data_IF_843328548273
#
_entry.id   IF_843328548273
#
_cell.length_a   1.000
_cell.length_b   1.000
_cell.length_c   1.000
_cell.angle_alpha   90.00
_cell.angle_beta   90.00
_cell.angle_gamma   90.00
#
_symmetry.space_group_name_H-M   'P 1'
#
loop_
_entity.id
_entity.type
_entity.pdbx_description
1 polymer ?
#
# COMPACT_ATOMS: atom_id res chain seq x y z
N UNK A 1 5.34 26.64 -39.78
CA UNK A 1 4.67 25.34 -38.85
C UNK A 1 5.70 24.58 -39.11
N UNK A 2 6.20 24.04 -37.77
CA UNK A 2 7.53 23.19 -37.27
C UNK A 2 7.24 22.00 -37.88
N UNK A 3 7.89 21.02 -38.74
CA UNK A 3 7.83 19.88 -38.43
C UNK A 3 8.33 19.17 -37.19
N UNK A 4 7.28 18.46 -36.17
CA UNK A 4 7.95 17.85 -34.89
C UNK A 4 8.63 16.46 -35.63
N UNK A 5 9.97 16.35 -35.95
CA UNK A 5 11.06 15.46 -35.93
C UNK A 5 10.35 14.34 -34.74
N UNK A 6 10.47 13.01 -35.40
CA UNK A 6 9.96 12.09 -34.60
C UNK A 6 10.58 11.44 -33.08
N UNK A 7 11.84 12.03 -33.22
CA UNK A 7 12.78 12.17 -31.84
C UNK A 7 12.52 13.36 -31.28
N UNK A 8 12.00 14.18 -30.94
CA UNK A 8 11.52 15.77 -30.45
C UNK A 8 11.10 15.00 -28.85
N UNK A 9 11.93 15.29 -27.94
CA UNK A 9 11.46 15.16 -26.34
C UNK A 9 10.90 16.06 -26.15
N UNK A 10 9.39 15.74 -25.90
CA UNK A 10 8.44 16.77 -25.22
C UNK A 10 7.90 16.91 -23.71
N UNK A 11 7.62 17.28 -22.71
CA UNK A 11 6.86 17.35 -21.67
C UNK A 11 5.47 17.05 -22.24
N UNK A 12 5.14 15.96 -21.75
CA UNK A 12 3.67 15.44 -22.20
C UNK A 12 2.81 14.84 -20.86
N UNK A 13 1.74 15.52 -21.12
CA UNK A 13 0.60 15.19 -20.15
C UNK A 13 -0.61 14.31 -20.36
N UNK A 14 -0.87 13.19 -19.79
CA UNK A 14 -1.89 12.54 -20.42
C UNK A 14 -3.34 13.06 -19.16
N UNK A 15 -4.26 13.09 -20.36
CA UNK A 15 -5.31 13.59 -19.93
C UNK A 15 -6.35 11.94 -19.58
N UNK A 16 -6.59 12.18 -18.57
CA UNK A 16 -7.46 10.81 -17.92
C UNK A 16 -9.15 10.27 -19.02
N UNK A 17 -9.43 11.90 -18.59
CA UNK A 17 -11.35 11.55 -19.49
C UNK A 17 -11.11 11.03 -21.01
N UNK A 18 -9.59 11.80 -21.99
CA UNK A 18 -9.52 11.51 -22.85
C UNK A 18 -9.10 10.06 -23.49
N UNK A 19 -8.38 9.60 -22.37
CA UNK A 19 -7.87 8.37 -22.60
C UNK A 19 -9.02 7.53 -22.33
N UNK A 20 -10.02 7.65 -21.35
CA UNK A 20 -11.32 6.75 -21.15
C UNK A 20 -12.19 6.88 -21.74
N UNK A 21 -12.58 7.81 -22.61
CA UNK A 21 -13.17 8.10 -23.82
C UNK A 21 -12.58 6.72 -25.41
N UNK A 22 -11.51 7.16 -25.19
CA UNK A 22 -10.30 6.26 -26.57
C UNK A 22 -11.00 4.84 -25.61
N UNK A 23 -10.34 4.67 -24.29
CA UNK A 23 -10.69 2.91 -24.42
C UNK A 23 -12.17 2.20 -24.70
N UNK A 24 -13.20 3.26 -24.26
CA UNK A 24 -15.05 2.92 -24.12
C UNK A 24 -14.87 2.64 -26.11
N UNK A 25 -14.08 3.76 -26.69
CA UNK A 25 -14.50 3.95 -28.27
C UNK A 25 -14.17 2.52 -28.94
N UNK A 26 -12.75 1.91 -28.55
CA UNK A 26 -12.09 0.87 -28.56
C UNK A 26 -12.75 -0.62 -28.29
N UNK A 27 -13.38 -0.53 -27.30
CA UNK A 27 -14.08 -1.67 -26.55
C UNK A 27 -15.64 -1.91 -26.88
N UNK A 28 -15.52 -0.96 -27.29
CA UNK A 28 -17.65 -1.05 -28.15
C UNK A 28 -17.06 -0.85 -29.58
N UNK A 29 -15.93 -0.62 -30.36
CA UNK A 29 -15.33 -1.27 -31.71
C UNK A 29 -15.17 -2.63 -31.71
N UNK A 30 -14.48 -3.39 -30.71
CA UNK A 30 -14.55 -4.79 -30.52
C UNK A 30 -15.37 -5.40 -30.06
N UNK A 31 -15.98 -4.46 -29.54
CA UNK A 31 -17.45 -5.19 -28.90
C UNK A 31 -18.67 -6.03 -30.16
N UNK A 32 -18.68 -4.51 -31.08
CA UNK A 32 -18.98 -4.61 -32.36
C UNK A 32 -18.82 -5.87 -33.49
N UNK A 33 -17.40 -5.96 -33.29
CA UNK A 33 -17.12 -6.93 -34.53
C UNK A 33 -17.14 -8.59 -34.08
N UNK A 34 -16.74 -8.61 -32.45
CA UNK A 34 -17.34 -9.63 -31.84
C UNK A 34 -18.02 -10.05 -30.90
N UNK A 35 -19.13 -10.10 -31.21
CA UNK A 35 -20.50 -10.34 -30.80
C UNK A 35 -20.65 -11.26 -29.47
N UNK A 36 -20.41 -12.43 -29.97
CA UNK A 36 -20.43 -13.30 -29.18
C UNK A 36 -19.77 -13.23 -27.10
N UNK A 37 -20.59 -13.89 -26.54
CA UNK A 37 -20.54 -13.98 -25.35
C UNK A 37 -19.35 -14.17 -24.65
N UNK A 38 -18.63 -15.03 -25.40
CA UNK A 38 -17.18 -15.73 -24.94
C UNK A 38 -16.17 -15.05 -25.71
N UNK A 39 -15.95 -13.99 -26.25
CA UNK A 39 -15.86 -13.30 -26.90
C UNK A 39 -15.69 -11.96 -26.35
N UNK A 40 -16.74 -11.15 -25.85
CA UNK A 40 -16.64 -10.18 -25.99
C UNK A 40 -15.90 -9.43 -24.83
N UNK A 41 -15.80 -8.27 -24.78
CA UNK A 41 -15.25 -7.50 -23.06
C UNK A 41 -16.49 -7.16 -22.53
N UNK A 42 -17.03 -8.10 -21.79
CA UNK A 42 -17.85 -7.84 -20.82
C UNK A 42 -17.68 -6.53 -19.68
N UNK A 43 -19.07 -5.97 -19.27
CA UNK A 43 -17.99 -4.92 -17.97
C UNK A 43 -17.01 -5.24 -16.74
N UNK A 44 -16.95 -6.45 -16.51
CA UNK A 44 -16.13 -6.85 -15.42
C UNK A 44 -14.43 -6.56 -16.31
N UNK A 45 -14.17 -7.36 -17.39
CA UNK A 45 -13.29 -6.63 -18.27
C UNK A 45 -12.63 -5.12 -18.33
N UNK A 46 -13.79 -4.61 -18.57
CA UNK A 46 -14.12 -3.14 -19.18
C UNK A 46 -13.60 -2.47 -17.99
N UNK A 47 -13.61 -2.62 -16.98
CA UNK A 47 -13.46 -2.27 -15.10
C UNK A 47 -12.05 -2.72 -14.76
N UNK A 48 -11.56 -3.67 -15.23
CA UNK A 48 -9.94 -4.14 -15.33
C UNK A 48 -9.38 -3.28 -16.56
N UNK A 49 -9.65 -3.06 -17.15
CA UNK A 49 -8.74 -2.05 -18.14
C UNK A 49 -8.62 -0.83 -17.91
N UNK A 50 -10.38 0.02 -17.45
CA UNK A 50 -10.15 0.85 -17.08
C UNK A 50 -9.11 1.32 -15.56
N UNK A 51 -9.24 0.36 -14.38
CA UNK A 51 -8.17 0.10 -13.45
C UNK A 51 -6.66 0.17 -13.88
N UNK A 52 -6.19 -0.75 -15.24
CA UNK A 52 -5.41 -0.61 -15.23
C UNK A 52 -4.60 0.83 -15.89
N UNK A 53 -5.51 1.37 -16.88
CA UNK A 53 -5.30 2.92 -17.60
C UNK A 53 -5.01 3.90 -16.40
N UNK A 54 -5.91 3.80 -15.51
CA UNK A 54 -5.76 4.82 -14.42
C UNK A 54 -4.36 4.65 -13.91
N UNK A 55 -3.73 3.24 -13.07
CA UNK A 55 -2.85 3.33 -12.33
C UNK A 55 -1.97 3.11 -13.38
N UNK A 56 -1.45 2.91 -14.33
CA UNK A 56 -0.62 3.32 -16.26
C UNK A 56 -0.49 5.14 -16.21
N UNK A 57 -1.84 5.70 -16.09
CA UNK A 57 -1.36 6.94 -16.15
C UNK A 57 -0.99 8.03 -15.29
N UNK A 58 -1.49 7.61 -14.08
CA UNK A 58 -1.00 8.07 -12.78
C UNK A 58 1.02 7.75 -12.74
N UNK A 59 1.40 6.34 -13.22
CA UNK A 59 2.84 6.24 -13.36
C UNK A 59 3.10 7.67 -14.10
N UNK A 60 2.77 7.26 -15.35
CA UNK A 60 3.02 8.34 -16.57
C UNK A 60 2.75 9.49 -16.21
N UNK A 61 2.33 10.26 -15.90
CA UNK A 61 2.27 11.43 -15.45
C UNK A 61 3.07 11.86 -14.00
N UNK A 62 3.78 10.34 -13.27
CA UNK A 62 4.69 11.36 -12.48
C UNK A 62 6.18 11.41 -12.80
N UNK A 63 6.46 10.65 -13.86
CA UNK A 63 7.65 9.99 -15.06
C UNK A 63 7.48 11.26 -15.70
N UNK A 64 7.01 12.05 -16.86
CA UNK A 64 6.43 13.18 -17.52
C UNK A 64 7.28 14.42 -16.51
N UNK A 65 7.10 14.37 -15.48
CA UNK A 65 7.63 15.23 -14.83
C UNK A 65 8.77 15.51 -14.80
N UNK A 66 9.75 14.46 -14.51
CA UNK A 66 11.08 13.90 -14.73
C UNK A 66 11.90 14.08 -15.79
N UNK A 67 11.31 13.12 -16.84
CA UNK A 67 11.70 12.72 -18.33
C UNK A 67 11.49 13.39 -19.63
N UNK A 68 11.55 13.40 -21.06
CA UNK A 68 11.33 13.33 -21.99
C UNK A 68 11.09 12.10 -22.25
N UNK A 69 9.90 12.09 -23.22
CA UNK A 69 9.24 10.71 -24.12
C UNK A 69 9.51 10.28 -25.56
N UNK A 70 9.96 9.89 -25.99
CA UNK A 70 9.82 9.32 -27.83
C UNK A 70 8.50 8.64 -28.00
N UNK A 71 7.42 9.59 -28.94
CA UNK A 71 6.63 9.28 -29.46
C UNK A 71 6.07 7.77 -30.18
N UNK A 72 7.40 7.04 -30.57
CA UNK A 72 7.47 5.53 -30.88
C UNK A 72 7.59 4.69 -30.18
N UNK A 73 8.34 4.86 -28.41
CA UNK A 73 8.05 4.19 -27.74
C UNK A 73 7.61 4.20 -26.20
N UNK A 74 6.03 4.06 -26.20
CA UNK A 74 5.73 3.94 -25.16
C UNK A 74 5.96 3.39 -23.86
N UNK A 75 6.44 3.79 -22.64
CA UNK A 75 6.75 3.01 -21.95
C UNK A 75 6.46 1.88 -21.24
N UNK A 76 6.88 1.19 -20.29
CA UNK A 76 5.97 0.13 -19.71
C UNK A 76 5.40 0.08 -18.33
N UNK A 77 4.22 -0.45 -18.14
CA UNK A 77 3.15 -0.01 -16.81
C UNK A 77 3.91 -1.43 -15.72
N UNK A 78 4.67 -0.90 -14.97
CA UNK A 78 5.48 -2.17 -14.15
C UNK A 78 4.07 -1.97 -12.82
N UNK A 79 3.45 -3.53 -12.52
CA UNK A 79 2.60 -3.31 -11.48
C UNK A 79 2.82 -5.28 -11.13
N UNK A 80 2.40 -5.77 -10.48
CA UNK A 80 1.83 -7.11 -9.70
C UNK A 80 0.57 -7.74 -10.21
N UNK A 81 0.09 -8.46 -10.36
CA UNK A 81 -1.02 -9.76 -10.80
C UNK A 81 -1.89 -9.25 -9.52
N UNK A 82 -1.13 -9.79 -8.36
CA UNK A 82 -1.65 -9.56 -6.85
C UNK A 82 -2.32 -8.66 -6.59
N UNK A 83 -2.18 -7.73 -6.84
CA UNK A 83 -1.97 -6.04 -6.16
C UNK A 83 -3.46 -5.37 -7.54
N UNK A 84 -3.05 -5.96 -8.65
CA UNK A 84 -4.06 -5.23 -9.63
C UNK A 84 -5.70 -6.24 -9.31
N UNK A 85 -5.57 -7.57 -8.73
CA UNK A 85 -6.52 -8.61 -8.12
C UNK A 85 -7.55 -7.85 -7.04
N UNK A 86 -6.11 -7.35 -5.88
CA UNK A 86 -6.58 -6.52 -4.59
C UNK A 86 -7.42 -5.31 -5.34
N UNK A 87 -6.99 -4.74 -5.86
CA UNK A 87 -7.33 -2.76 -5.96
C UNK A 87 -8.50 -3.26 -6.91
N UNK A 88 -9.14 -3.93 -7.57
CA UNK A 88 -10.28 -4.36 -8.49
C UNK A 88 -10.93 -5.18 -7.33
N UNK A 89 -10.78 -5.38 -6.23
CA UNK A 89 -11.88 -6.82 -5.16
C UNK A 89 -12.01 -7.75 -6.22
N UNK A 90 -10.92 -8.72 -6.45
CA UNK A 90 -11.35 -10.14 -7.73
C UNK A 90 -10.17 -10.76 -7.19
N UNK A 91 -10.43 -12.16 -7.51
CA UNK A 91 -9.21 -13.15 -6.92
C UNK A 91 -7.94 -12.93 -7.88
N UNK A 92 -7.22 -13.56 -7.96
CA UNK A 92 -5.92 -13.31 -8.57
C UNK A 92 -6.53 -14.05 -9.88
N UNK A 93 -7.26 -15.35 -9.79
CA UNK A 93 -7.72 -16.29 -10.76
C UNK A 93 -8.22 -15.82 -12.24
N UNK A 94 -9.48 -14.69 -11.38
CA UNK A 94 -10.30 -13.83 -12.47
C UNK A 94 -9.73 -12.91 -12.87
N UNK A 95 -8.97 -12.41 -12.48
CA UNK A 95 -7.68 -11.07 -13.25
C UNK A 95 -6.91 -11.80 -14.15
N UNK A 96 -6.28 -13.12 -13.75
CA UNK A 96 -5.90 -13.81 -15.25
C UNK A 96 -6.54 -14.39 -16.04
N UNK A 97 -8.05 -14.66 -15.83
CA UNK A 97 -8.99 -14.62 -17.11
C UNK A 97 -9.06 -13.20 -17.79
N UNK A 98 -9.38 -12.04 -16.64
CA UNK A 98 -9.75 -10.86 -17.41
C UNK A 98 -8.23 -10.44 -18.44
N UNK A 99 -7.02 -10.72 -18.07
CA UNK A 99 -5.64 -9.85 -18.68
C UNK A 99 -5.88 -11.17 -19.73
N UNK A 100 -6.05 -12.36 -19.96
CA UNK A 100 -6.05 -13.28 -21.30
C UNK A 100 -6.91 -12.78 -22.50
N UNK A 101 -8.58 -12.07 -21.47
CA UNK A 101 -9.35 -11.68 -22.41
C UNK A 101 -8.73 -10.37 -23.26
N UNK A 102 -7.98 -9.64 -22.38
CA UNK A 102 -7.64 -7.87 -22.86
C UNK A 102 -6.39 -8.44 -23.75
N UNK A 103 -5.28 -9.32 -23.31
CA UNK A 103 -4.66 -9.67 -24.51
C UNK A 103 -5.44 -10.18 -25.63
N UNK A 104 -6.00 -10.98 -25.92
CA UNK A 104 -6.96 -11.49 -27.21
C UNK A 104 -7.53 -10.45 -28.01
N UNK A 105 -7.89 -9.40 -27.18
CA UNK A 105 -8.63 -8.06 -27.79
C UNK A 105 -7.55 -7.23 -28.05
N UNK A 106 -6.69 -7.32 -28.21
CA UNK A 106 -5.34 -5.96 -28.43
C UNK A 106 -5.08 -5.14 -27.54
N UNK A 107 -5.97 -5.01 -26.67
CA UNK A 107 -6.05 -3.85 -25.82
C UNK A 107 -4.54 -3.94 -24.40
N UNK A 108 -4.04 -5.36 -24.16
CA UNK A 108 -3.11 -5.26 -23.66
C UNK A 108 -1.64 -6.29 -24.50
N UNK A 109 -0.68 -5.27 -25.32
CA UNK A 109 -0.08 -6.04 -26.80
C UNK A 109 1.23 -6.77 -26.10
N UNK A 110 2.03 -6.57 -24.96
CA UNK A 110 2.73 -7.74 -24.45
C UNK A 110 3.10 -7.34 -23.19
N UNK A 111 2.96 -8.60 -22.37
CA UNK A 111 3.56 -8.44 -21.20
C UNK A 111 4.54 -9.59 -20.95
N UNK A 112 5.51 -8.63 -20.37
CA UNK A 112 6.71 -9.65 -19.69
C UNK A 112 7.15 -9.88 -17.89
N UNK A 113 7.11 -10.74 -17.53
CA UNK A 113 7.20 -11.45 -16.36
C UNK A 113 8.52 -11.48 -15.95
N UNK A 114 9.09 -10.19 -15.07
CA UNK A 114 10.29 -10.68 -14.29
C UNK A 114 9.99 -11.47 -12.79
N UNK A 115 11.39 -11.76 -12.48
CA UNK A 115 11.07 -12.70 -11.41
C UNK A 115 10.87 -11.84 -10.49
N UNK A 116 10.13 -12.41 -9.38
CA UNK A 116 10.26 -11.47 -7.74
C UNK A 116 9.77 -10.30 -8.03
N UNK A 117 9.99 -9.40 -9.28
CA UNK A 117 9.61 -7.56 -9.61
C UNK A 117 8.41 -7.25 -9.96
N UNK A 118 7.95 -8.70 -10.40
CA UNK A 118 6.31 -8.45 -10.96
C UNK A 118 5.98 -8.97 -12.13
N UNK A 119 5.28 -7.87 -12.89
CA UNK A 119 4.83 -8.18 -14.24
C UNK A 119 5.45 -6.16 -15.24
N UNK A 120 5.37 -6.30 -16.42
CA UNK A 120 5.46 -5.42 -17.08
C UNK A 120 4.74 -5.43 -18.71
N UNK A 121 3.63 -4.37 -18.40
CA UNK A 121 2.77 -4.57 -19.05
C UNK A 121 2.41 -3.13 -20.30
N UNK A 122 1.90 -3.72 -21.57
CA UNK A 122 2.25 -3.09 -22.79
C UNK A 122 0.57 -2.47 -23.31
N UNK A 123 0.24 -1.50 -22.77
CA UNK A 123 -0.85 -1.34 -23.34
C UNK A 123 -0.91 -0.76 -24.88
N UNK A 124 -2.30 -0.81 -25.33
CA UNK A 124 -2.37 -0.43 -26.93
C UNK A 124 -2.15 1.28 -27.12
N UNK A 125 -0.81 1.68 -27.63
CA UNK A 125 -0.32 3.05 -28.39
C UNK A 125 -1.68 3.82 -28.60
N UNK A 126 -2.46 3.10 -29.34
CA UNK A 126 -3.63 3.96 -29.90
C UNK A 126 -4.91 4.47 -28.70
N UNK A 127 -4.87 3.76 -27.86
CA UNK A 127 -5.26 4.07 -26.56
C UNK A 127 -5.13 5.04 -25.87
N UNK A 128 -4.07 4.78 -25.72
CA UNK A 128 -3.28 5.69 -24.84
C UNK A 128 -2.82 7.26 -25.07
N UNK A 129 -2.40 7.39 -26.67
CA UNK A 129 -1.72 8.63 -27.34
C UNK A 129 -2.65 9.22 -27.59
N UNK A 130 -4.32 9.03 -27.57
CA UNK A 130 -5.59 9.90 -27.80
C UNK A 130 -5.83 10.85 -26.66
N UNK A 131 -5.18 10.35 -25.22
CA UNK A 131 -5.26 10.95 -24.26
C UNK A 131 -4.11 12.07 -24.32
N UNK A 132 -2.88 11.92 -24.78
CA UNK A 132 -1.42 12.84 -24.66
C UNK A 132 -1.69 14.49 -25.55
N UNK A 133 -1.49 14.53 -24.37
CA UNK A 133 -1.24 16.62 -24.62
C UNK A 133 -0.05 17.06 -24.65
N UNK A 134 1.08 18.02 -25.90
CA UNK A 134 1.90 18.58 -25.21
C UNK A 134 1.49 19.88 -24.16
N UNK A 135 2.60 20.04 -23.46
CA UNK A 135 2.66 21.00 -22.35
C UNK A 135 3.43 21.88 -23.02
N UNK A 136 2.61 23.60 -23.54
CA UNK A 136 3.80 24.66 -23.74
C UNK A 136 3.10 25.67 -22.99
N UNK A 137 4.42 26.16 -21.82
CA UNK A 137 4.14 27.52 -21.26
C UNK A 137 4.33 28.92 -22.12
N UNK A 138 3.08 29.71 -22.14
CA UNK A 138 2.98 30.77 -22.95
C UNK A 138 3.78 31.78 -22.24
N UNK A 139 4.31 32.89 -22.81
CA UNK A 139 4.87 34.19 -22.20
C UNK A 139 3.91 35.08 -21.68
N UNK A 140 2.65 34.70 -21.59
CA UNK A 140 1.58 35.46 -20.77
C UNK A 140 1.07 35.00 -19.59
N UNK A 141 2.23 33.65 -19.07
CA UNK A 141 1.93 33.07 -18.44
C UNK A 141 0.84 31.88 -17.70
N UNK A 142 0.43 31.68 -19.30
CA UNK A 142 -0.73 30.44 -19.50
C UNK A 142 0.14 29.09 -19.78
N UNK A 143 -0.83 28.31 -19.65
CA UNK A 143 -0.22 26.89 -20.33
C UNK A 143 -1.32 26.56 -21.42
N UNK A 144 -0.98 26.05 -22.61
CA UNK A 144 -1.33 25.81 -23.68
C UNK A 144 -1.41 24.09 -24.43
N UNK A 145 -2.12 23.26 -23.83
CA UNK A 145 -2.12 22.22 -23.99
C UNK A 145 -2.71 21.22 -25.67
N UNK A 146 -1.86 21.02 -26.10
CA UNK A 146 -2.26 20.76 -27.56
C UNK A 146 -2.07 18.80 -28.16
N UNK A 147 -3.01 18.25 -28.70
CA UNK A 147 -3.26 17.04 -28.48
C UNK A 147 -2.13 16.78 -29.38
N UNK A 148 -1.77 15.50 -28.82
CA UNK A 148 -0.64 14.62 -29.62
C UNK A 148 -0.76 14.07 -30.98
N UNK A 149 -2.31 13.47 -30.69
CA UNK A 149 -2.30 12.71 -31.91
C UNK A 149 -2.91 13.21 -33.19
N UNK A 150 -3.09 14.23 -33.28
CA UNK A 150 -2.99 15.26 -34.18
C UNK A 150 -1.83 15.35 -35.19
N UNK A 151 -0.61 14.73 -34.76
CA UNK A 151 1.11 15.22 -35.54
C UNK A 151 0.74 13.74 -35.70
N UNK A 152 0.50 12.42 -35.22
CA UNK A 152 0.76 11.10 -35.81
C UNK A 152 0.05 10.32 -37.16
N UNK A 153 -1.25 11.12 -37.36
CA UNK A 153 -2.16 10.40 -38.75
C UNK A 153 -1.26 11.39 -39.76
N UNK A 154 -0.12 12.17 -39.85
CA UNK A 154 0.27 13.01 -40.90
C UNK A 154 1.23 12.37 -41.55
N UNK A 155 1.99 11.42 -41.22
CA UNK A 155 3.31 10.71 -41.74
C UNK A 155 2.77 8.96 -41.23
N UNK A 156 1.93 8.23 -41.30
CA UNK A 156 2.08 6.95 -41.55
C UNK A 156 1.39 5.91 -43.20
N UNK A 157 2.70 6.21 -43.73
CA UNK A 157 3.01 5.29 -45.00
C UNK A 157 2.27 3.76 -44.24
N UNK A 158 1.82 3.49 -45.80
CA UNK A 158 0.65 1.96 -45.39
C UNK A 158 1.53 1.25 -45.33
N UNK A 159 1.88 0.55 -44.19
CA UNK A 159 2.63 -0.39 -44.01
C UNK A 159 1.91 -1.88 -44.04
N UNK A 160 1.42 -2.63 -45.71
CA UNK A 160 1.12 -3.42 -45.89
C UNK A 160 0.85 -4.36 -44.90
N UNK A 161 -0.42 -5.25 -45.18
CA UNK A 161 -0.49 -5.99 -44.09
C UNK A 161 0.43 -7.37 -44.51
N UNK A 162 1.30 -8.18 -43.49
CA UNK A 162 1.38 -9.52 -43.59
C UNK A 162 0.49 -10.39 -43.60
N UNK A 163 -0.46 -10.98 -45.01
CA UNK A 163 -0.96 -11.60 -44.80
C UNK A 163 -0.36 -13.48 -44.37
N UNK A 164 -0.58 -13.50 -43.58
CA UNK A 164 -0.58 -15.42 -43.49
C UNK A 164 -1.84 -15.82 -43.04
N UNK A 165 -2.12 -17.10 -43.82
CA UNK A 165 -3.30 -17.41 -44.66
C UNK A 165 -3.91 -18.40 -43.61
N UNK A 166 -5.32 -18.46 -43.24
CA UNK A 166 -5.88 -19.65 -42.87
C UNK A 166 -5.61 -20.58 -43.21
N UNK A 167 -5.32 -22.20 -42.79
CA UNK A 167 -5.61 -23.40 -42.98
C UNK A 167 -6.37 -23.99 -41.69
N UNK A 168 -7.23 -24.15 -42.50
CA UNK A 168 -8.38 -24.85 -41.78
C UNK A 168 -8.30 -26.34 -41.70
N UNK A 169 -9.11 -26.59 -40.99
CA UNK A 169 -8.81 -28.68 -40.86
C UNK A 169 -8.56 -29.06 -39.58
N UNK A 170 -9.54 -29.45 -38.70
CA UNK A 170 -11.06 -29.85 -39.28
C UNK A 170 -11.43 -29.78 -37.21
N UNK A 171 -13.11 -29.35 -37.62
CA UNK A 171 -13.92 -30.13 -36.52
C UNK A 171 -13.77 -31.70 -36.29
N UNK A 172 -13.81 -32.06 -35.34
CA UNK A 172 -15.09 -32.95 -34.68
C UNK A 172 -15.95 -32.48 -33.88
N UNK A 173 -17.18 -32.21 -34.58
CA UNK A 173 -18.46 -31.89 -34.07
C UNK A 173 -18.46 -33.60 -33.55
N UNK A 174 -19.72 -33.30 -32.02
CA UNK A 174 -20.98 -34.02 -32.31
C UNK A 174 -20.72 -34.55 -30.88
N UNK A 175 -21.68 -34.46 -29.94
CA UNK A 175 -23.21 -34.58 -29.75
C UNK A 175 -23.60 -35.79 -29.23
N UNK A 176 -24.91 -35.53 -28.45
CA UNK A 176 -25.78 -36.63 -28.14
C UNK A 176 -25.97 -37.51 -26.86
N UNK A 177 -27.26 -36.97 -26.59
CA UNK A 177 -27.74 -38.14 -25.53
C UNK A 177 -27.17 -39.61 -25.69
N UNK A 178 -28.28 -40.30 -24.13
CA UNK A 178 -28.97 -41.68 -23.79
C UNK A 178 -27.86 -43.04 -23.66
N UNK A 179 -27.96 -44.18 -22.65
CA UNK A 179 -29.07 -44.08 -21.82
C UNK A 179 -28.66 -45.50 -21.55
N UNK A 180 -29.75 -45.81 -20.06
CA UNK A 180 -30.02 -47.04 -19.25
C UNK A 180 -28.76 -46.96 -18.17
N UNK A 181 -29.35 -46.93 -16.95
CA UNK A 181 -30.10 -47.98 -16.49
C UNK A 181 -29.33 -48.43 -14.96
N UNK A 182 -29.56 -48.48 -14.07
CA UNK A 182 -30.15 -48.66 -13.07
C UNK A 182 -30.07 -48.59 -11.55
N UNK A 183 -31.54 -48.01 -10.88
CA UNK A 183 -32.16 -47.73 -9.70
C UNK A 183 -30.96 -47.85 -8.56
N UNK A 184 -31.60 -46.72 -7.58
CA UNK A 184 -32.41 -46.29 -7.06
C UNK A 184 -32.96 -45.34 -6.61
N UNK A 185 -34.51 -45.54 -5.85
CA UNK A 185 -35.56 -43.87 -5.43
C UNK A 185 -35.09 -43.38 -4.55
N UNK A 186 -35.40 -42.19 -4.72
CA UNK A 186 -35.14 -40.49 -3.68
C UNK A 186 -36.26 -40.85 -2.67
N UNK A 187 -35.20 -40.15 -1.64
CA UNK A 187 -36.24 -38.89 -0.63
C UNK A 187 -36.03 -37.79 -0.64
N UNK A 188 -37.17 -37.29 -0.61
CA UNK A 188 -37.97 -35.86 -1.17
C UNK A 188 -37.15 -34.96 0.28
N UNK A 189 -37.16 -33.35 -0.17
CA UNK A 189 -37.64 -32.67 0.52
C UNK A 189 -37.18 -30.94 -0.08
N UNK A 190 -38.07 -30.25 -1.45
CA UNK A 190 -38.81 -29.44 -1.42
C UNK A 190 -38.03 -28.00 -0.61
N UNK A 191 -38.12 -27.25 -1.50
CA UNK A 191 -38.46 -25.57 -1.48
C UNK A 191 -39.06 -25.11 0.00
N UNK A 192 -38.43 -23.57 0.06
CA UNK A 192 -38.70 -22.66 -0.75
C UNK A 192 -38.09 -21.39 -0.04
N UNK A 193 -38.38 -20.60 -1.12
CA UNK A 193 -38.10 -19.04 -1.19
C UNK A 193 -38.66 -18.02 -0.33
N UNK A 194 -38.29 -17.06 -0.31
CA UNK A 194 -38.70 -16.04 0.32
C UNK A 194 -37.49 -15.02 0.47
N UNK A 195 -37.95 -13.52 -0.39
CA UNK A 195 -38.48 -12.39 -0.41
C UNK A 195 -38.18 -11.76 0.74
N UNK A 196 -37.02 -10.60 0.50
CA UNK A 196 -37.10 -9.77 0.57
C UNK A 196 -37.74 -8.57 1.68
N UNK A 197 -36.75 -8.15 2.86
CA UNK A 197 -37.12 -6.57 2.96
C UNK A 197 -35.85 -5.17 3.36
N UNK A 198 -35.84 -4.45 2.56
CA UNK A 198 -35.94 -3.07 2.42
C UNK A 198 -35.18 -2.67 4.16
N UNK A 199 -33.72 -2.19 4.23
CA UNK A 199 -32.82 -1.96 4.98
C UNK A 199 -31.97 -0.91 4.36
N UNK A 200 -32.72 0.59 4.15
CA UNK A 200 -31.42 1.73 3.73
C UNK A 200 -30.72 2.69 4.90
N UNK A 201 -29.49 2.26 5.37
CA UNK A 201 -28.56 3.05 5.87
C UNK A 201 -27.57 3.83 4.80
N UNK A 202 -28.27 4.82 4.46
CA UNK A 202 -26.82 5.91 4.49
C UNK A 202 -25.75 6.35 4.98
N UNK A 203 -24.41 5.70 5.08
CA UNK A 203 -23.38 6.58 5.42
C UNK A 203 -22.34 6.67 4.07
N UNK A 204 -22.85 7.99 3.62
CA UNK A 204 -22.03 9.20 2.97
C UNK A 204 -20.68 9.59 4.15
N UNK A 205 -19.53 9.49 3.83
CA UNK A 205 -18.64 10.48 4.39
C UNK A 205 -17.65 9.13 5.16
N UNK A 206 -16.64 8.72 3.99
CA UNK A 206 -15.17 8.50 4.51
C UNK A 206 -14.55 7.86 3.17
N UNK A 207 -13.58 8.63 2.58
CA UNK A 207 -13.43 8.14 1.51
C UNK A 207 -12.80 8.90 0.68
N UNK A 208 -11.24 9.34 1.17
CA UNK A 208 -10.33 9.94 0.02
C UNK A 208 -8.71 10.83 1.24
N UNK A 209 -8.06 9.52 1.69
CA UNK A 209 -6.92 9.92 1.97
C UNK A 209 -6.07 9.10 2.37
N UNK A 210 -5.96 7.89 1.52
CA UNK A 210 -5.08 6.84 0.96
C UNK A 210 -4.21 6.22 0.38
N UNK A 211 -3.82 7.74 -0.70
CA UNK A 211 -2.84 8.01 -2.02
C UNK A 211 -1.70 9.12 -1.49
N UNK A 212 -1.37 9.82 -0.42
CA UNK A 212 -0.67 10.68 -0.23
C UNK A 212 0.67 9.59 1.23
N UNK A 213 1.68 9.52 1.08
CA UNK A 213 2.24 9.47 2.27
C UNK A 213 2.64 7.90 1.57
N UNK A 214 3.58 7.05 0.96
CA UNK A 214 4.50 5.81 1.03
C UNK A 214 5.79 6.50 1.15
N UNK A 215 6.33 8.00 0.92
CA UNK A 215 7.93 8.19 1.68
C UNK A 215 7.64 8.91 2.72
N UNK A 216 6.70 9.86 3.30
CA UNK A 216 5.94 10.08 4.21
C UNK A 216 5.48 9.20 5.70
N UNK A 217 5.27 7.82 5.33
CA UNK A 217 5.27 6.65 6.11
C UNK A 217 6.32 5.99 5.96
N UNK A 218 7.42 6.25 5.32
CA UNK A 218 9.28 5.93 5.55
C UNK A 218 9.94 7.02 6.48
N UNK A 219 9.28 8.27 6.37
CA UNK A 219 10.01 9.12 7.32
C UNK A 219 9.18 9.24 8.36
N UNK A 220 8.24 8.89 8.32
CA UNK A 220 7.73 8.43 9.50
C UNK A 220 7.59 7.52 10.21
N UNK A 221 8.49 6.33 9.57
CA UNK A 221 8.91 4.60 9.70
C UNK A 221 10.21 5.40 10.69
N UNK A 222 11.29 6.31 10.25
CA UNK A 222 12.40 6.46 10.93
C UNK A 222 11.93 7.55 11.80
N UNK A 223 11.08 8.38 11.85
CA UNK A 223 10.81 9.25 13.13
C UNK A 223 10.14 7.83 14.32
N UNK A 224 9.19 7.35 14.03
CA UNK A 224 8.52 6.44 14.91
C UNK A 224 9.62 5.52 15.64
N UNK A 225 10.69 4.84 14.81
CA UNK A 225 11.95 4.11 15.06
C UNK A 225 12.69 5.03 16.19
N UNK A 226 13.25 6.18 16.04
CA UNK A 226 14.05 7.37 16.31
C UNK A 226 13.09 7.62 17.65
N UNK A 227 11.99 7.62 17.57
CA UNK A 227 11.27 8.27 18.67
C UNK A 227 10.77 6.89 19.60
N UNK A 228 10.84 5.76 19.35
CA UNK A 228 10.62 4.22 20.35
C UNK A 228 11.96 3.76 20.98
N UNK A 229 13.06 4.50 19.99
CA UNK A 229 14.75 4.18 20.93
C UNK A 229 14.77 5.63 21.71
N UNK A 230 14.40 6.81 21.48
CA UNK A 230 14.99 7.89 22.31
C UNK A 230 13.93 8.05 23.46
N UNK A 231 12.23 7.83 23.42
CA UNK A 231 11.57 8.28 24.66
C UNK A 231 11.95 7.98 26.14
N UNK A 232 12.89 7.16 26.43
CA UNK A 232 12.71 6.64 27.70
C UNK A 232 14.56 7.25 28.43
N UNK A 233 15.51 7.64 27.68
CA UNK A 233 16.93 8.08 28.11
C UNK A 233 17.02 9.11 28.89
N UNK A 234 15.79 10.08 28.78
CA UNK A 234 16.04 11.12 29.43
C UNK A 234 15.40 10.97 31.62
N UNK A 235 16.08 10.57 31.97
CA UNK A 235 16.48 10.78 33.33
C UNK A 235 18.11 9.81 33.74
N UNK A 236 18.90 10.69 33.71
CA UNK A 236 19.63 11.12 34.98
C UNK A 236 21.13 11.73 34.59
N UNK A 237 21.45 12.78 35.28
CA UNK A 237 22.85 13.76 34.79
C UNK A 237 23.94 13.22 34.95
N UNK A 238 25.02 13.51 33.50
CA UNK A 238 26.22 13.16 33.87
C UNK A 238 27.12 13.20 35.24
N UNK A 239 28.53 12.88 35.16
CA UNK A 239 29.37 13.25 36.19
C UNK A 239 30.40 13.46 34.95
N UNK A 240 30.99 14.02 35.00
CA UNK A 240 32.37 14.75 34.43
C UNK A 240 33.39 13.69 34.52
N UNK A 241 34.54 13.89 33.93
CA UNK A 241 35.68 13.25 34.46
C UNK A 241 36.87 12.92 35.29
N UNK A 242 37.71 12.17 35.33
CA UNK A 242 39.03 11.91 35.12
C UNK A 242 39.75 10.29 36.10
N UNK A 243 40.25 9.29 34.92
CA UNK A 243 41.56 9.69 35.25
C UNK A 243 41.98 7.84 34.69
N UNK A 244 43.03 7.89 34.10
CA UNK A 244 43.37 6.82 33.09
C UNK A 244 44.49 6.47 34.06
N UNK A 245 45.44 5.03 33.91
CA UNK A 245 45.12 3.52 34.30
C UNK A 245 46.50 2.86 34.74
N UNK A 246 46.28 1.53 35.42
CA UNK A 246 47.40 0.88 35.86
C UNK A 246 46.98 -0.77 36.31
N UNK A 247 47.46 -1.47 35.75
CA UNK A 247 47.52 -2.36 35.36
C UNK A 247 47.06 -4.18 35.63
N UNK A 248 46.78 -4.94 34.54
CA UNK A 248 46.30 -6.11 34.58
C UNK A 248 46.71 -7.33 35.68
N UNK A 249 45.75 -8.41 36.21
CA UNK A 249 45.60 -9.11 35.64
C UNK A 249 44.81 -10.50 35.06
N UNK A 250 44.46 -11.15 34.28
CA UNK A 250 43.90 -12.25 33.50
C UNK A 250 42.41 -12.21 34.12
N UNK A 251 41.53 -12.30 32.75
CA UNK A 251 40.60 -12.62 31.90
C UNK A 251 40.85 -13.58 31.49
N UNK A 252 39.60 -14.74 32.16
CA UNK A 252 39.44 -16.03 31.70
C UNK A 252 37.85 -16.91 32.28
N UNK A 253 37.27 -16.05 33.13
CA UNK A 253 36.54 -16.75 33.81
C UNK A 253 34.86 -15.93 33.79
N UNK A 254 34.63 -15.09 32.99
CA UNK A 254 33.02 -14.19 33.17
C UNK A 254 32.90 -14.31 31.82
N UNK A 255 33.37 -14.08 31.02
CA UNK A 255 32.17 -14.54 29.58
C UNK A 255 30.77 -15.69 29.86
N UNK A 256 30.82 -16.86 31.08
CA UNK A 256 29.61 -17.85 30.91
C UNK A 256 28.93 -17.62 31.70
N UNK A 257 29.08 -16.09 32.40
CA UNK A 257 28.05 -16.40 33.64
C UNK A 257 27.08 -15.53 33.01
N UNK A 258 27.98 -14.57 32.00
CA UNK A 258 26.75 -12.83 31.26
C UNK A 258 25.86 -13.59 30.65
N UNK A 259 26.70 -14.58 29.52
CA UNK A 259 25.16 -15.49 28.87
C UNK A 259 24.78 -16.15 29.04
N UNK A 260 24.10 -16.59 30.27
CA UNK A 260 23.61 -17.70 31.25
C UNK A 260 22.61 -16.41 31.26
N UNK A 261 22.68 -15.23 32.30
CA UNK A 261 21.50 -14.60 32.22
C UNK A 261 20.70 -13.63 31.58
N UNK A 262 21.23 -13.24 30.23
CA UNK A 262 20.46 -12.82 28.98
C UNK A 262 20.03 -13.91 28.21
N UNK A 263 20.57 -15.28 28.58
CA UNK A 263 19.78 -16.29 27.78
C UNK A 263 18.52 -16.70 28.91
N UNK A 264 18.42 -16.54 30.57
CA UNK A 264 17.23 -17.00 31.21
C UNK A 264 15.82 -15.30 31.12
N UNK A 265 16.82 -14.81 30.64
CA UNK A 265 15.74 -13.09 30.42
C UNK A 265 15.04 -13.61 28.60
N UNK A 266 15.90 -13.88 27.61
CA UNK A 266 15.31 -14.38 26.79
C UNK A 266 14.06 -15.38 26.58
N UNK A 267 14.26 -16.15 27.22
CA UNK A 267 13.40 -17.39 27.46
C UNK A 267 11.91 -16.88 28.32
N UNK A 268 12.27 -16.14 29.32
CA UNK A 268 11.35 -15.64 29.71
C UNK A 268 10.72 -14.53 29.04
N UNK A 269 11.18 -13.76 28.00
CA UNK A 269 10.23 -12.67 27.22
C UNK A 269 9.18 -13.79 26.29
N UNK A 270 9.97 -14.97 25.61
CA UNK A 270 9.61 -15.95 24.77
C UNK A 270 8.06 -16.42 25.41
N UNK A 271 8.03 -16.72 26.86
CA UNK A 271 7.51 -17.45 27.54
C UNK A 271 5.78 -16.64 27.61
N UNK A 272 6.58 -15.65 28.12
CA UNK A 272 5.83 -14.43 28.70
C UNK A 272 4.79 -14.24 27.42
N UNK A 273 5.28 -13.48 26.00
CA UNK A 273 4.88 -13.79 24.88
C UNK A 273 3.60 -14.87 24.47
N UNK A 274 3.93 -15.83 24.62
CA UNK A 274 3.21 -16.90 24.24
C UNK A 274 2.44 -17.64 25.19
N UNK A 275 2.19 -17.51 26.70
CA UNK A 275 1.16 -17.08 27.79
C UNK A 275 0.05 -16.14 27.18
N UNK A 276 0.16 -15.07 26.78
CA UNK A 276 -0.07 -13.84 26.48
C UNK A 276 -1.16 -14.25 25.14
N UNK A 277 -0.62 -14.56 23.90
CA UNK A 277 -1.00 -14.62 23.02
C UNK A 277 -1.71 -16.43 23.28
N UNK A 278 -1.87 -17.27 23.65
CA UNK A 278 -2.18 -18.78 24.26
C UNK A 278 -3.78 -18.15 24.93
N UNK A 279 -3.68 -17.56 25.63
CA UNK A 279 -4.88 -16.92 26.29
C UNK A 279 -6.04 -16.14 25.44
N UNK A 280 -5.16 -15.29 24.42
CA UNK A 280 -6.06 -14.09 23.72
C UNK A 280 -5.93 -14.53 22.68
N UNK A 281 -5.83 -15.47 21.44
CA UNK A 281 -6.18 -16.03 20.67
C UNK A 281 -6.07 -17.81 20.51
N UNK A 282 -6.08 -18.05 21.73
CA UNK A 282 -6.82 -19.91 21.71
C UNK A 282 -7.15 -19.85 23.12
N UNK A 283 -7.86 -19.57 23.98
CA UNK A 283 -8.45 -20.11 25.26
C UNK A 283 -9.07 -21.11 24.95
N UNK A 284 -9.58 -21.39 24.47
CA UNK A 284 -10.42 -22.69 24.32
C UNK A 284 -9.26 -24.21 23.65
N UNK A 285 -8.16 -23.95 23.42
CA UNK A 285 -7.17 -25.16 23.03
C UNK A 285 -6.51 -25.31 23.90
N UNK A 286 -5.65 -26.67 24.12
CA UNK A 286 -5.22 -27.54 24.92
C UNK A 286 -3.81 -27.74 23.94
N UNK A 287 -2.53 -27.40 24.71
CA UNK A 287 -1.61 -27.98 23.41
C UNK A 287 -1.09 -28.76 24.38
N UNK A 288 -0.40 -30.26 23.45
CA UNK A 288 0.43 -31.20 24.10
C UNK A 288 1.68 -30.21 24.33
N UNK A 289 2.66 -31.13 25.46
CA UNK A 289 4.09 -30.87 25.41
C UNK A 289 4.83 -30.21 24.41
N UNK A 290 5.31 -31.46 23.99
CA UNK A 290 5.60 -31.30 22.13
C UNK A 290 5.28 -30.27 21.34
N UNK A 291 3.98 -30.14 21.41
CA UNK A 291 3.54 -28.70 20.57
C UNK A 291 3.97 -27.29 20.61
N UNK A 292 3.40 -27.35 22.40
CA UNK A 292 4.21 -25.68 22.94
C UNK A 292 5.81 -26.19 22.99
N UNK A 293 6.35 -26.73 22.86
CA UNK A 293 8.13 -26.69 22.78
C UNK A 293 8.64 -26.18 21.07
N UNK A 294 7.26 -26.91 20.09
CA UNK A 294 7.31 -26.47 18.53
C UNK A 294 7.12 -24.83 18.33
N UNK A 295 6.12 -24.37 19.10
CA UNK A 295 5.48 -22.88 19.03
C UNK A 295 6.74 -22.23 19.85
N UNK A 296 7.28 -22.20 20.98
CA UNK A 296 8.03 -21.26 21.79
C UNK A 296 9.49 -21.43 20.93
N UNK A 297 9.68 -22.47 20.41
CA UNK A 297 10.91 -21.98 19.02
C UNK A 297 10.28 -21.47 17.95
N UNK A 298 9.17 -21.58 17.12
CA UNK A 298 8.74 -21.27 16.27
C UNK A 298 8.82 -19.32 16.66
N UNK A 299 8.64 -18.95 17.82
CA UNK A 299 8.38 -17.27 18.27
C UNK A 299 9.52 -17.42 18.55
N UNK A 300 10.58 -17.72 19.15
CA UNK A 300 12.28 -17.61 19.24
C UNK A 300 12.68 -17.28 17.87
N UNK A 301 12.95 -17.90 17.05
CA UNK A 301 13.18 -17.67 15.71
C UNK A 301 12.23 -16.78 14.77
N UNK A 302 11.31 -16.59 14.47
CA UNK A 302 10.35 -16.03 13.90
C UNK A 302 10.22 -14.61 14.82
N UNK A 303 9.57 -13.92 15.88
CA UNK A 303 9.07 -12.91 16.20
C UNK A 303 10.45 -12.39 17.07
N UNK A 304 10.95 -12.94 17.60
CA UNK A 304 12.07 -12.13 18.18
C UNK A 304 14.12 -12.67 17.28
N UNK A 305 14.02 -13.36 16.64
CA UNK A 305 14.45 -13.62 15.01
C UNK A 305 15.70 -13.85 16.10
N UNK A 306 15.07 -14.67 16.98
CA UNK A 306 16.24 -15.95 17.68
C UNK A 306 17.53 -14.67 18.42
N UNK A 307 17.02 -13.97 18.79
CA UNK A 307 17.55 -12.25 19.87
C UNK A 307 19.01 -11.96 19.29
N UNK A 308 18.94 -12.18 17.56
CA UNK A 308 20.53 -11.39 17.31
C UNK A 308 20.45 -10.08 16.34
N UNK A 309 19.91 -9.30 17.58
CA UNK A 309 20.03 -8.05 17.49
C UNK A 309 20.83 -7.30 18.89
N UNK A 310 21.79 -6.67 18.85
CA UNK A 310 22.42 -6.30 19.50
C UNK A 310 21.78 -5.28 20.41
N UNK A 311 20.47 -5.40 20.93
CA UNK A 311 19.44 -5.06 21.55
C UNK A 311 20.06 -5.24 23.51
N UNK A 312 19.48 -4.08 24.26
CA UNK A 312 19.68 -3.60 26.00
C UNK A 312 17.95 -4.30 26.11
N UNK A 313 18.21 -5.16 27.50
CA UNK A 313 17.36 -5.72 28.35
C UNK A 313 16.29 -4.44 27.94
N UNK A 314 16.01 -3.59 28.16
CA UNK A 314 14.85 -2.14 27.78
C UNK A 314 14.87 -2.28 26.43
N UNK A 315 15.33 -2.27 25.58
CA UNK A 315 14.97 -1.90 24.38
C UNK A 315 14.43 -3.75 23.73
N UNK A 316 14.43 -4.92 24.07
CA UNK A 316 14.27 -5.61 24.21
C UNK A 316 12.30 -6.01 24.54
N UNK A 317 12.60 -5.15 26.12
CA UNK A 317 11.22 -5.28 26.61
C UNK A 317 10.13 -3.99 25.54
N UNK A 318 10.74 -2.71 25.28
CA UNK A 318 10.10 -2.20 24.45
C UNK A 318 9.46 -2.82 22.58
N UNK A 319 10.53 -3.98 22.31
CA UNK A 319 10.28 -4.96 21.44
C UNK A 319 9.36 -5.58 21.62
N UNK A 320 8.95 -6.31 22.59
CA UNK A 320 8.03 -7.12 23.57
C UNK A 320 6.67 -6.51 23.41
N UNK A 321 6.27 -5.51 24.23
CA UNK A 321 5.50 -4.89 24.11
C UNK A 321 4.61 -4.08 23.09
N UNK A 322 5.64 -4.03 21.51
CA UNK A 322 5.24 -3.91 20.38
C UNK A 322 4.44 -5.21 19.86
N UNK A 323 5.31 -6.09 20.23
CA UNK A 323 4.54 -7.85 20.37
C UNK A 323 3.36 -8.15 20.34
N UNK A 324 3.24 -7.48 21.83
CA UNK A 324 2.29 -8.00 22.56
C UNK A 324 1.06 -6.86 22.03
N UNK A 325 1.04 -5.69 21.65
CA UNK A 325 0.10 -4.79 21.09
C UNK A 325 -0.25 -5.34 19.65
N UNK A 326 0.73 -6.35 19.10
CA UNK A 326 -0.14 -7.07 17.80
C UNK A 326 -0.54 -8.09 17.87
N UNK A 327 -0.77 -8.55 19.05
CA UNK A 327 -1.23 -9.87 19.50
C UNK A 327 -2.96 -8.87 19.72
N UNK A 328 -3.23 -7.92 20.61
CA UNK A 328 -4.10 -7.35 20.75
C UNK A 328 -5.53 -6.75 19.62
N UNK A 329 -4.38 -6.27 18.44
CA UNK A 329 -4.71 -5.92 17.63
C UNK A 329 -5.48 -7.01 16.55
N UNK A 330 -4.67 -8.23 16.47
CA UNK A 330 -5.42 -9.58 16.20
C UNK A 330 -6.69 -10.05 16.56
N UNK A 331 -6.55 -9.63 17.66
CA UNK A 331 -7.78 -10.37 19.20
C UNK A 331 -9.35 -9.26 18.59
N UNK A 332 -8.77 -7.59 18.31
CA UNK A 332 -9.65 -6.71 17.96
C UNK A 332 -10.18 -7.15 16.94
N UNK A 333 -9.00 -7.52 15.97
CA UNK A 333 -9.72 -7.72 14.55
C UNK A 333 -10.58 -9.03 14.03
N UNK A 334 -10.14 -10.39 15.56
CA UNK A 334 -11.41 -11.49 15.16
C UNK A 334 -12.24 -10.79 15.90
N UNK A 335 -12.22 -9.99 17.17
CA UNK A 335 -13.90 -9.63 17.90
C UNK A 335 -15.06 -8.98 16.98
N UNK A 336 -14.22 -8.77 15.81
CA UNK A 336 -15.36 -7.72 14.79
C UNK A 336 -16.27 -8.56 13.75
N UNK A 337 -16.12 -10.42 14.09
CA UNK A 337 -16.83 -10.70 12.99
C UNK A 337 -16.41 -12.07 13.20
N UNK A 338 -17.55 -13.28 13.84
CA UNK A 338 -16.90 -14.14 14.47
C UNK A 338 -16.70 -15.68 13.11
N UNK A 339 -16.89 -14.67 11.67
CA UNK A 339 -16.22 -15.95 10.76
C UNK A 339 -14.86 -15.89 10.08
N UNK A 340 -14.14 -14.82 11.00
CA UNK A 340 -12.29 -14.47 10.88
C UNK A 340 -11.96 -15.75 11.59
N UNK A 341 -11.45 -16.24 11.12
CA UNK A 341 -10.14 -17.45 11.22
C UNK A 341 -8.57 -17.06 11.72
N UNK A 342 -8.10 -17.30 12.69
CA UNK A 342 -6.78 -17.58 13.06
C UNK A 342 -6.11 -18.98 12.58
N UNK A 343 -4.83 -18.67 12.26
CA UNK A 343 -4.00 -20.16 11.67
C UNK A 343 -3.90 -20.92 13.13
N UNK A 344 -4.03 -21.54 13.22
CA UNK A 344 -3.23 -22.98 14.11
C UNK A 344 -1.89 -22.07 14.90
N UNK A 345 -1.70 -22.22 15.79
CA UNK A 345 -0.23 -21.54 16.93
C UNK A 345 1.06 -22.03 16.00
N UNK A 346 1.08 -23.22 15.98
CA UNK A 346 2.20 -23.84 14.90
C UNK A 346 2.44 -22.71 14.48
N UNK A 347 1.71 -22.96 13.03
CA UNK A 347 1.54 -21.91 11.83
C UNK A 347 2.03 -20.72 11.56
N UNK A 348 1.03 -20.14 12.13
CA UNK A 348 0.95 -18.62 13.00
C UNK A 348 2.40 -18.30 13.27
N UNK A 349 2.83 -18.58 14.31
CA UNK A 349 3.85 -18.03 14.18
C UNK A 349 5.36 -18.50 13.94
N UNK A 350 5.38 -19.94 12.52
CA UNK A 350 6.11 -20.15 11.76
C UNK A 350 6.50 -19.17 11.07
N UNK A 351 8.21 -19.27 10.56
CA UNK A 351 8.75 -18.49 10.06
C UNK A 351 8.56 -18.24 7.99
N UNK A 352 7.94 -19.45 7.91
CA UNK A 352 7.80 -19.70 6.68
C UNK A 352 5.98 -19.21 6.22
N UNK A 353 5.50 -19.27 7.26
CA UNK A 353 3.83 -18.31 7.20
C UNK A 353 3.96 -16.99 6.36
N UNK A 354 3.91 -17.16 4.79
CA UNK A 354 4.07 -15.49 4.64
C UNK A 354 2.66 -15.49 4.55
N UNK A 355 1.28 -15.90 4.34
CA UNK A 355 -0.33 -15.49 3.71
C UNK A 355 -0.71 -14.86 5.46
N UNK A 356 -0.88 -16.01 6.61
CA UNK A 356 -1.40 -15.55 7.91
C UNK A 356 -1.06 -15.58 9.20
N UNK A 357 0.56 -15.36 8.77
CA UNK A 357 1.04 -15.58 10.36
C UNK A 357 1.73 -14.27 10.55
N UNK A 358 2.26 -13.92 11.84
CA UNK A 358 2.41 -13.10 13.07
C UNK A 358 2.86 -11.73 12.52
N UNK A 359 3.70 -12.54 11.11
CA UNK A 359 4.89 -11.49 10.91
C UNK A 359 3.72 -10.38 9.91
N UNK A 360 2.87 -10.84 9.71
CA UNK A 360 2.36 -9.76 8.52
C UNK A 360 1.35 -8.52 9.69
N UNK A 361 1.17 -8.88 10.71
CA UNK A 361 0.74 -7.77 11.84
C UNK A 361 1.65 -6.85 12.09
N UNK A 362 2.85 -6.69 11.90
CA UNK A 362 3.45 -5.64 11.72
C UNK A 362 3.18 -4.54 10.72
N UNK A 363 2.56 -4.93 9.48
CA UNK A 363 2.22 -4.04 8.62
C UNK A 363 1.16 -2.72 8.86
N UNK A 364 0.00 -3.81 10.01
CA UNK A 364 -1.37 -2.91 10.42
C UNK A 364 -0.51 -2.42 11.92
N UNK A 365 0.59 -2.75 12.34
CA UNK A 365 0.95 -2.13 14.02
C UNK A 365 1.53 -0.72 12.91
N UNK A 366 2.16 -0.68 12.00
CA UNK A 366 3.09 0.50 11.61
C UNK A 366 1.88 1.49 11.51
N UNK A 367 0.78 1.11 10.64
CA UNK A 367 -0.26 1.95 9.67
C UNK A 367 -0.89 2.48 11.04
N UNK A 368 -0.91 1.69 12.07
CA UNK A 368 -1.85 2.14 13.32
C UNK A 368 -0.67 3.62 14.33
N UNK A 369 0.08 3.08 14.46
CA UNK A 369 1.17 4.02 14.81
C UNK A 369 1.34 5.40 14.31
N UNK A 370 1.41 5.48 12.83
CA UNK A 370 1.44 6.41 11.78
C UNK A 370 0.29 6.80 11.92
N UNK A 371 -0.73 6.48 12.01
CA UNK A 371 -1.98 7.11 12.04
C UNK A 371 -2.02 8.03 13.17
N UNK A 372 -2.01 7.09 14.43
CA UNK A 372 -1.68 7.81 15.89
C UNK A 372 -0.90 9.17 15.65
N UNK A 373 0.41 9.23 15.18
CA UNK A 373 1.34 10.16 14.91
C UNK A 373 0.42 11.40 14.30
N UNK A 374 -0.30 11.31 13.31
CA UNK A 374 -1.02 11.87 11.94
C UNK A 374 -1.56 12.70 12.94
N UNK A 375 -2.58 12.02 13.53
CA UNK A 375 -4.05 12.66 14.00
C UNK A 375 -3.53 13.37 15.45
N UNK A 376 -2.18 12.75 16.43
CA UNK A 376 -1.61 14.25 17.24
C UNK A 376 -1.76 15.02 16.68
N UNK A 377 -0.52 14.90 15.39
CA UNK A 377 0.01 16.12 14.72
C UNK A 377 -1.03 17.17 14.12
N UNK A 378 -2.64 16.66 14.08
CA UNK A 378 -3.58 17.46 13.12
C UNK A 378 -3.94 17.58 14.49
N UNK A 379 -4.40 17.51 15.26
CA UNK A 379 -5.35 18.03 16.81
C UNK A 379 -4.04 19.18 17.20
N UNK A 380 -2.96 18.56 17.20
CA UNK A 380 -2.11 19.81 17.86
C UNK A 380 -2.08 21.44 16.50
N UNK A 381 -1.32 20.51 15.11
CA UNK A 381 -1.75 22.03 14.55
C UNK A 381 -3.15 22.71 14.60
N UNK A 382 -4.24 22.45 14.63
CA UNK A 382 -5.62 22.43 15.17
C UNK A 382 -5.64 23.49 15.92
N UNK A 383 -5.03 23.34 17.44
CA UNK A 383 -5.02 23.91 18.49
C UNK A 383 -4.05 25.55 17.84
N UNK A 384 -2.82 24.79 17.29
CA UNK A 384 -2.16 26.13 17.35
C UNK A 384 -2.78 27.56 16.29
N UNK A 385 -3.27 26.94 15.16
CA UNK A 385 -4.17 27.70 14.14
C UNK A 385 -5.08 28.23 14.66
N UNK A 386 -5.88 28.00 15.75
CA UNK A 386 -7.26 28.28 16.58
C UNK A 386 -6.84 29.54 17.19
N UNK A 387 -5.49 29.05 18.03
CA UNK A 387 -4.90 30.28 18.73
C UNK A 387 -4.47 31.59 18.20
N UNK A 388 -3.51 31.23 17.00
CA UNK A 388 -3.38 32.83 15.91
C UNK A 388 -4.26 33.42 15.71
N UNK A 389 -5.69 32.79 15.45
CA UNK A 389 -6.90 33.21 14.70
C UNK A 389 -7.75 33.87 16.04
N UNK A 390 -7.61 33.69 16.93
CA UNK A 390 -8.29 34.15 18.45
C UNK A 390 -7.06 35.64 18.19
N UNK A 391 -5.92 35.02 18.23
CA UNK A 391 -5.32 36.26 18.92
C UNK A 391 -5.09 37.49 17.78
N UNK A 392 -5.41 36.88 16.78
CA UNK A 392 -5.93 37.99 15.25
C UNK A 392 -7.19 38.72 16.16
N UNK A 393 -8.11 38.29 16.37
CA UNK A 393 -9.23 38.56 16.78
C UNK A 393 -9.44 39.84 18.25
N UNK A 394 -7.68 39.68 18.52
CA UNK A 394 -7.95 40.18 19.78
C UNK A 394 -8.66 39.38 21.39
N UNK A 395 -8.93 38.52 20.89
CA UNK A 395 -9.65 36.97 21.70
C UNK A 395 -8.76 35.92 22.23
N UNK A 396 -9.17 35.26 23.29
CA UNK A 396 -8.11 34.15 23.46
C UNK A 396 -7.26 34.28 24.45
N UNK A 397 -6.84 33.02 25.27
CA UNK A 397 -5.85 33.10 26.46
C UNK A 397 -4.49 33.85 26.41
N UNK A 398 -4.15 34.28 24.74
CA UNK A 398 -2.78 34.74 24.33
C UNK A 398 -3.40 35.98 23.67
N UNK A 399 -4.07 36.58 23.77
CA UNK A 399 -4.47 37.97 23.26
C UNK A 399 -2.96 39.50 24.05
N UNK A 400 -3.09 38.85 25.13
CA UNK A 400 -2.03 39.98 25.62
C UNK A 400 -0.15 39.85 24.96
N UNK A 401 -0.40 38.40 24.35
CA UNK A 401 1.38 38.56 24.04
C UNK A 401 1.44 39.50 22.43
N UNK A 402 3.11 39.36 22.02
CA UNK A 402 2.93 40.06 20.62
C UNK A 402 3.03 38.56 19.95
N UNK A 403 2.96 38.99 18.49
CA UNK A 403 2.95 37.82 17.94
C UNK A 403 4.09 36.86 17.76
N UNK A 404 5.26 38.01 17.61
CA UNK A 404 6.30 36.72 17.93
C UNK A 404 6.42 36.55 19.33
N UNK A 405 6.21 36.69 20.56
CA UNK A 405 6.02 35.75 21.49
C UNK A 405 5.31 34.65 21.56
N UNK A 406 3.99 34.75 20.43
CA UNK A 406 3.10 33.41 20.62
C UNK A 406 3.67 32.46 20.03
N UNK A 407 4.53 32.96 18.55
CA UNK A 407 5.14 32.50 17.47
C UNK A 407 6.50 31.37 18.43
N UNK A 408 7.39 32.20 18.94
CA UNK A 408 8.17 31.55 20.69
C UNK A 408 7.40 30.45 21.04
N UNK A 409 6.51 30.16 21.71
CA UNK A 409 5.53 29.66 22.46
C UNK A 409 5.48 28.34 21.80
N UNK A 410 4.94 28.66 20.40
CA UNK A 410 4.55 27.19 19.81
C UNK A 410 5.53 26.80 19.00
N UNK A 411 6.77 27.32 18.49
CA UNK A 411 8.21 26.35 18.25
C UNK A 411 8.70 25.48 19.31
N UNK A 412 8.98 26.71 21.14
CA UNK A 412 9.28 25.89 21.74
C UNK A 412 8.73 24.45 22.25
N UNK A 413 6.78 24.18 22.22
CA UNK A 413 6.16 23.30 22.32
C UNK A 413 6.61 22.43 21.16
N UNK A 414 6.77 22.66 19.40
CA UNK A 414 6.50 21.79 18.44
C UNK A 414 8.56 21.12 18.81
N UNK A 415 9.72 22.11 19.27
CA UNK A 415 10.61 21.71 19.13
C UNK A 415 10.27 20.31 20.73
N UNK A 416 10.01 20.08 21.68
CA UNK A 416 9.34 19.16 22.66
C UNK A 416 8.63 17.94 21.86
N UNK A 417 7.77 18.10 20.94
CA UNK A 417 7.09 17.23 19.91
C UNK A 417 7.97 16.27 18.91
N UNK A 418 9.47 16.81 18.71
CA UNK A 418 10.22 16.30 18.17
C UNK A 418 9.97 15.76 16.65
N UNK A 419 9.19 16.42 15.81
CA UNK A 419 8.59 16.08 14.56
C UNK A 419 8.49 17.04 13.47
N UNK A 420 9.36 16.76 12.12
CA UNK A 420 9.69 17.84 11.50
C UNK A 420 8.04 17.71 10.68
N UNK A 421 7.58 17.03 10.00
CA UNK A 421 6.44 17.31 9.67
C UNK A 421 4.95 17.90 10.50
N UNK A 422 4.97 18.00 11.44
CA UNK A 422 4.47 18.99 12.24
C UNK A 422 4.77 20.86 12.35
N UNK A 423 5.83 20.47 12.65
CA UNK A 423 6.73 21.87 12.31
C UNK A 423 6.45 22.64 11.03
N UNK A 424 6.94 22.02 10.09
CA UNK A 424 6.83 22.41 9.00
C UNK A 424 5.48 22.85 8.09
N UNK A 425 4.44 21.88 8.88
CA UNK A 425 2.49 22.30 8.69
C UNK A 425 2.69 23.63 9.52
N UNK A 426 2.97 24.13 10.59
CA UNK A 426 2.73 24.75 11.26
C UNK A 426 3.86 26.54 10.75
N UNK A 427 4.84 25.84 10.39
CA UNK A 427 5.52 27.47 9.80
C UNK A 427 5.02 27.86 8.11
N UNK A 428 4.22 26.81 7.57
CA UNK A 428 3.91 27.21 6.33
C UNK A 428 2.47 27.79 6.72
N UNK A 429 1.31 27.74 7.88
CA UNK A 429 0.55 28.16 8.25
C UNK A 429 0.76 29.39 8.82
N UNK A 430 1.95 29.65 9.75
CA UNK A 430 2.11 31.22 10.21
C UNK A 430 2.97 31.79 9.49
N UNK A 431 3.50 31.18 8.15
CA UNK A 431 3.80 31.95 7.24
C UNK A 431 3.13 32.86 6.29
N UNK A 432 1.38 32.26 6.10
CA UNK A 432 0.52 32.52 5.44
C UNK A 432 -0.51 33.46 6.55
N UNK A 433 -0.47 33.15 7.78
CA UNK A 433 -1.14 34.52 8.73
C UNK A 433 0.10 35.81 8.94
N UNK A 434 1.12 35.51 9.07
CA UNK A 434 1.71 36.69 8.35
C UNK A 434 1.68 37.51 6.91
N UNK A 435 1.76 36.75 5.61
CA UNK A 435 1.43 37.52 4.48
C UNK A 435 -0.31 37.89 4.38
N UNK A 436 -0.99 37.45 4.69
CA UNK A 436 -2.44 38.01 4.85
C UNK A 436 -2.77 39.31 5.68
N UNK A 437 -1.65 39.67 6.57
CA UNK A 437 -1.84 40.67 8.12
C UNK A 437 -0.57 41.40 8.06
N UNK A 438 -0.22 41.36 6.94
CA UNK A 438 1.00 42.12 6.41
C UNK A 438 0.65 43.36 5.35
#
# INVERSE_FOLDING_TARGET
>A
MTELNENTELPLTFNFSKTFEALKTFIDGYNKEHPGLKEKINASHRATAELIIRLYLKQLNKLTAITEYSLVNMPSFRTYMSSLAACKGCTVRTLYNHKERLIKAGFIKEIKRHAGDGIEVWVNPEVMWKGAYKVQKLEEGGTSLTPVYNHIEANRKKIQGLVHELQEHNNINSNVYSEKGVRHEPDKCVLPHGEDETGAFDKSTRKNAADLNEREAKEALATVLNAHILKKDETNPSPEPEKMPQPHPKQEKQEQQAGGAARIFHIKLVRNFWQYAKNALYPDKTFKDYEEKSILNSIWTSVYRGFKADYTERQWENYHESCLTRIRMVCDYLKRSPDRWIAPADLYFCPYNVKNGFKKTWKWYLKQETLKLQVRNEIELQKMKRQLEDHQRGKGRHKHLSRYELFNKHRKHLERLNDDMITRAYLSAYNKYIIAHA
#
